data_IF_570965237035
#
_entry.id   IF_570965237035
#
_cell.length_a   1.000
_cell.length_b   1.000
_cell.length_c   1.000
_cell.angle_alpha   90.00
_cell.angle_beta   90.00
_cell.angle_gamma   90.00
#
_symmetry.space_group_name_H-M   'P 1'
#
loop_
_entity.id
_entity.type
_entity.pdbx_description
1 polymer ?
#
# COMPACT_ATOMS: atom_id res chain seq x y z
N UNK A 1 9.76 -6.21 -11.34
CA UNK A 1 9.20 -5.45 -10.53
C UNK A 1 8.87 -5.21 -9.43
N UNK A 2 9.12 -3.94 -8.97
CA UNK A 2 9.18 -3.92 -7.53
C UNK A 2 7.76 -3.96 -6.65
N UNK A 3 8.16 -4.69 -5.36
CA UNK A 3 6.22 -5.14 -4.39
C UNK A 3 6.61 -4.72 -3.42
N UNK A 4 5.44 -4.01 -2.74
CA UNK A 4 5.81 -3.73 -1.03
C UNK A 4 4.45 -4.18 -0.76
N UNK A 5 4.59 -4.34 0.57
CA UNK A 5 3.13 -4.70 1.51
C UNK A 5 3.42 -3.92 2.30
N UNK A 6 2.53 -3.14 2.73
CA UNK A 6 2.60 -2.50 3.62
C UNK A 6 1.34 -3.27 4.92
N UNK A 7 1.28 -2.52 6.26
CA UNK A 7 0.49 -2.14 6.90
C UNK A 7 -0.14 -1.11 7.29
N UNK A 8 -2.14 -1.37 6.80
CA UNK A 8 -3.24 -0.08 6.78
C UNK A 8 -3.92 -0.20 7.95
N UNK A 9 -3.61 1.30 8.87
CA UNK A 9 -4.71 1.09 9.50
C UNK A 9 -5.67 1.57 9.48
N UNK A 10 -6.81 0.34 9.39
CA UNK A 10 -8.38 0.95 8.86
C UNK A 10 -8.68 0.26 7.94
N UNK A 11 -7.52 -0.82 7.06
CA UNK A 11 -7.92 -0.99 6.01
C UNK A 11 -9.71 -2.35 6.69
N UNK A 12 -9.14 -2.91 7.39
CA UNK A 12 -10.37 -3.81 7.54
C UNK A 12 -12.32 -3.50 7.57
N UNK A 13 -12.32 -2.09 7.78
CA UNK A 13 -13.48 -1.88 7.57
C UNK A 13 -13.93 -1.53 6.02
N UNK A 14 -15.44 -1.92 6.17
CA UNK A 14 -16.35 -1.73 5.24
C UNK A 14 -15.89 -0.68 3.71
N UNK A 15 -15.45 -1.52 2.55
CA UNK A 15 -15.40 -0.82 1.27
C UNK A 15 -14.24 0.59 1.45
N UNK A 16 -13.40 -0.07 2.95
CA UNK A 16 -11.94 0.96 2.97
C UNK A 16 -10.90 0.19 1.68
N UNK A 17 -10.71 -0.63 1.22
CA UNK A 17 -9.87 -1.60 0.52
C UNK A 17 -9.67 -1.12 -0.53
N UNK A 18 -11.34 -1.15 -0.88
CA UNK A 18 -11.57 -0.78 -2.32
C UNK A 18 -11.62 0.54 -2.75
N UNK A 19 -12.08 1.09 -1.48
CA UNK A 19 -11.37 3.15 -1.57
C UNK A 19 -9.83 3.15 -1.75
N UNK A 20 -9.23 2.28 -1.78
CA UNK A 20 -7.94 2.94 -1.40
C UNK A 20 -6.97 1.83 -2.62
N UNK A 21 -7.57 1.17 -3.16
CA UNK A 21 -7.26 0.69 -4.26
C UNK A 21 -7.16 1.12 -5.47
N UNK A 22 -8.54 1.87 -5.39
CA UNK A 22 -8.88 2.60 -6.43
C UNK A 22 -7.83 4.03 -6.32
N UNK A 23 -7.87 4.26 -5.49
CA UNK A 23 -7.15 5.82 -5.48
C UNK A 23 -5.46 5.39 -5.82
N UNK A 24 -5.20 4.41 -5.50
CA UNK A 24 -3.64 3.86 -5.55
C UNK A 24 -3.40 3.74 -7.01
N UNK A 25 -4.60 3.04 -7.69
CA UNK A 25 -4.15 2.87 -9.09
C UNK A 25 -4.68 3.82 -10.41
N UNK A 26 -4.71 4.71 -9.58
CA UNK A 26 -4.59 6.27 -10.63
C UNK A 26 -3.50 6.63 -10.80
N UNK A 27 -2.52 6.11 -9.93
CA UNK A 27 -1.26 6.49 -10.49
C UNK A 27 -0.76 5.48 -11.35
N UNK A 28 0.13 6.36 -12.37
CA UNK A 28 0.18 5.49 -13.29
C UNK A 28 1.69 4.32 -13.45
N UNK A 29 2.21 4.91 -12.65
CA UNK A 29 2.92 3.58 -12.51
C UNK A 29 2.72 2.50 -11.76
N UNK A 30 1.56 2.59 -11.11
CA UNK A 30 1.39 1.47 -10.27
C UNK A 30 0.42 0.09 -11.21
N UNK A 31 1.03 -0.93 -11.10
CA UNK A 31 0.51 -2.26 -12.17
C UNK A 31 -0.51 -2.38 -10.77
N UNK A 32 -0.65 -3.02 -10.09
CA UNK A 32 -1.50 -4.01 -9.46
C UNK A 32 -1.43 -4.01 -8.10
N UNK A 33 -3.04 -3.88 -7.16
CA UNK A 33 -3.14 -3.54 -6.23
C UNK A 33 -3.55 -4.11 -5.88
N UNK A 34 -3.64 -5.37 -4.07
CA UNK A 34 -4.25 -6.70 -3.46
C UNK A 34 -4.37 -5.88 -2.30
N UNK A 35 -5.43 -6.04 -1.68
CA UNK A 35 -5.83 -5.47 -0.50
C UNK A 35 -6.52 -7.04 0.69
N UNK A 36 -5.93 -7.33 1.30
CA UNK A 36 -6.27 -8.14 2.49
C UNK A 36 -6.80 -7.69 3.57
N UNK A 37 -7.93 -7.37 3.83
CA UNK A 37 -8.91 -6.69 4.65
C UNK A 37 -8.87 -7.11 6.00
N UNK A 38 -8.71 -8.14 6.22
CA UNK A 38 -8.59 -9.44 7.16
C UNK A 38 -7.26 -8.90 7.87
N UNK A 39 -6.53 -8.54 7.38
CA UNK A 39 -4.95 -8.50 7.94
C UNK A 39 -4.15 -7.16 8.19
N UNK A 40 -5.37 -6.36 7.57
CA UNK A 40 -4.73 -4.76 7.38
C UNK A 40 -3.41 -4.87 6.61
N UNK A 41 -3.30 -5.67 5.35
CA UNK A 41 -1.97 -5.69 4.57
C UNK A 41 -2.59 -5.10 3.34
N UNK A 42 -1.67 -4.51 2.78
CA UNK A 42 -1.80 -4.15 1.27
C UNK A 42 -0.66 -4.30 0.40
N UNK A 43 -0.43 -5.10 -0.71
CA UNK A 43 0.10 -4.92 -1.87
C UNK A 43 0.12 -4.47 -2.89
N UNK A 44 1.22 -3.82 -3.15
CA UNK A 44 1.27 -2.98 -4.53
C UNK A 44 2.58 -3.40 -5.39
N UNK A 45 1.80 -3.58 -6.76
CA UNK A 45 2.77 -3.78 -7.15
C UNK A 45 3.34 -2.49 -8.52
N UNK A 46 4.27 -2.14 -8.46
CA UNK A 46 4.54 -0.77 -9.28
C UNK A 46 6.00 -0.58 -10.01
N UNK A 47 6.02 0.04 -10.76
CA UNK A 47 7.16 0.54 -11.89
C UNK A 47 7.69 1.60 -10.91
N UNK A 48 9.33 1.79 -10.56
CA UNK A 48 10.36 2.79 -10.08
C UNK A 48 10.78 2.40 -9.12
N UNK A 49 11.33 3.62 -8.22
CA UNK A 49 12.20 3.29 -6.98
C UNK A 49 11.35 3.92 -5.96
N UNK A 50 12.35 4.28 -5.49
CA UNK A 50 12.06 4.90 -3.98
C UNK A 50 11.37 6.45 -4.05
N UNK A 51 11.63 6.63 -5.32
CA UNK A 51 10.43 8.15 -5.60
C UNK A 51 8.78 7.32 -5.43
N UNK A 52 8.95 6.69 -6.60
CA UNK A 52 7.78 5.80 -6.76
C UNK A 52 6.78 5.40 -5.15
N UNK A 53 7.84 4.91 -4.34
CA UNK A 53 6.87 4.03 -3.13
C UNK A 53 6.94 5.31 -2.14
N UNK A 54 7.65 6.67 -2.63
CA UNK A 54 7.38 7.59 -1.32
C UNK A 54 6.05 8.53 -1.64
N UNK A 55 5.52 8.14 -3.54
CA UNK A 55 4.18 8.57 -3.73
C UNK A 55 3.52 7.43 -3.37
N UNK A 56 3.30 6.41 -3.29
CA UNK A 56 2.34 5.06 -2.99
C UNK A 56 1.71 5.68 -1.27
N UNK A 57 3.17 6.13 -0.40
CA UNK A 57 3.07 6.31 0.65
C UNK A 57 2.36 7.83 0.87
N UNK A 58 2.52 8.37 -0.03
CA UNK A 58 1.55 9.78 0.35
C UNK A 58 0.38 9.69 0.17
N UNK A 59 -0.27 9.16 -1.04
CA UNK A 59 -1.50 8.76 -1.05
C UNK A 59 -2.26 7.74 -0.56
N UNK A 60 -1.83 7.07 0.42
CA UNK A 60 -2.38 6.45 1.49
C UNK A 60 -2.89 7.51 2.64
N UNK A 61 -1.58 8.48 2.61
CA UNK A 61 -1.61 9.26 3.81
C UNK A 61 -3.13 10.40 3.49
N UNK A 62 -2.88 11.02 2.30
CA UNK A 62 -3.75 11.59 1.52
C UNK A 62 -5.26 10.87 1.74
N UNK A 63 -5.88 9.57 1.41
CA UNK A 63 -6.90 8.92 1.35
C UNK A 63 -7.07 8.47 3.33
N UNK A 64 -6.29 9.62 4.02
CA UNK A 64 -6.69 9.34 5.16
C UNK A 64 -6.15 7.99 6.39
N UNK A 65 -5.53 7.31 5.61
CA UNK A 65 -4.77 6.22 6.43
C UNK A 65 -3.45 6.38 7.32
N UNK A 66 -3.43 5.62 7.95
CA UNK A 66 -1.75 5.43 8.62
C UNK A 66 -1.34 3.89 7.67
N UNK A 67 0.15 3.94 7.86
CA UNK A 67 0.56 2.64 7.22
C UNK A 67 1.61 2.62 8.24
N UNK A 68 2.56 1.13 7.50
CA UNK A 68 3.60 0.78 8.69
C UNK A 68 4.14 -0.46 7.56
N UNK A 69 5.74 -0.56 8.11
CA UNK A 69 6.26 -1.76 7.32
C UNK A 69 5.88 -2.70 7.81
N UNK A 70 5.48 -3.96 7.03
CA UNK A 70 4.88 -5.46 7.81
C UNK A 70 5.80 -5.87 8.11
N UNK A 71 5.45 -6.63 9.72
CA UNK A 71 6.50 -7.15 10.65
C UNK A 71 7.51 -8.00 9.78
N UNK A 72 6.82 -8.97 9.10
CA UNK A 72 8.06 -9.80 8.13
C UNK A 72 9.04 -9.55 7.39
N UNK A 73 8.86 -7.69 7.01
CA UNK A 73 9.31 -6.74 5.87
C UNK A 73 10.30 -6.45 6.63
N UNK A 74 10.19 -5.79 7.67
CA UNK A 74 11.39 -5.23 8.57
C UNK A 74 12.45 -6.10 9.09
N UNK A 75 12.59 -7.15 8.89
CA UNK A 75 13.57 -8.09 9.05
C UNK A 75 14.42 -8.20 8.23
N UNK A 76 14.11 -8.26 6.98
CA UNK A 76 15.31 -8.31 5.50
C UNK A 76 16.31 -7.26 5.92
N UNK A 77 16.47 -6.42 6.96
CA UNK A 77 17.51 -5.53 6.81
C UNK A 77 18.53 -5.46 8.23
N UNK A 78 18.08 -6.68 8.24
CA UNK A 78 18.30 -7.28 9.94
C UNK A 78 18.24 -7.41 11.30
#
# INVERSE_FOLDING_TARGET
>A
MPDVTLLVRGLSETGESERLEKALSRLGFVEAVNADSAKELLAVSYEGGEAELGRIEQAIRDAGYEFGPTPGAQNAGG
#
